data_IF_693998269337
#
_entry.id   IF_693998269337
#
_cell.length_a   1.000
_cell.length_b   1.000
_cell.length_c   1.000
_cell.angle_alpha   90.00
_cell.angle_beta   90.00
_cell.angle_gamma   90.00
#
_symmetry.space_group_name_H-M   'P 1'
#
loop_
_entity.id
_entity.type
_entity.pdbx_description
1 polymer ?
#
# COMPACT_ATOMS: atom_id res chain seq x y z
N UNK A 1 24.76 7.48 21.17
CA UNK A 1 24.34 6.36 20.74
C UNK A 1 22.69 6.03 21.13
N UNK A 2 22.44 6.86 21.85
CA UNK A 2 20.90 6.78 22.20
C UNK A 2 19.84 7.51 21.73
N UNK A 3 20.01 8.41 20.63
CA UNK A 3 19.33 9.34 20.26
C UNK A 3 18.72 8.71 19.00
N UNK A 4 19.42 7.84 17.70
CA UNK A 4 19.07 7.41 16.69
C UNK A 4 18.25 5.76 17.30
N UNK A 5 18.33 5.43 18.04
CA UNK A 5 17.90 4.15 18.26
C UNK A 5 16.33 4.59 19.01
N UNK A 6 16.09 5.61 19.64
CA UNK A 6 14.68 5.99 19.54
C UNK A 6 13.96 6.78 18.71
N UNK A 7 14.96 7.24 17.24
CA UNK A 7 14.15 7.64 16.50
C UNK A 7 13.52 6.76 15.27
N UNK A 8 14.46 5.35 15.23
CA UNK A 8 14.35 3.97 15.04
C UNK A 8 13.07 3.72 15.66
N UNK A 9 13.10 3.56 16.59
CA UNK A 9 11.99 2.67 17.24
C UNK A 9 10.55 3.77 17.62
N UNK A 10 10.18 5.43 17.34
CA UNK A 10 9.77 6.29 17.00
C UNK A 10 8.96 5.59 15.94
N UNK A 11 10.11 5.78 14.91
CA UNK A 11 9.58 5.83 13.61
C UNK A 11 8.91 4.19 12.98
N UNK A 12 9.46 3.50 13.67
CA UNK A 12 8.44 1.95 13.42
C UNK A 12 7.02 1.63 14.18
N UNK A 13 6.95 2.33 15.04
CA UNK A 13 5.76 2.23 16.11
C UNK A 13 4.88 3.72 15.51
N UNK A 14 5.06 4.58 14.73
CA UNK A 14 4.33 5.50 14.52
C UNK A 14 3.53 4.53 12.93
N UNK A 15 4.54 4.35 12.51
CA UNK A 15 4.06 3.45 11.36
C UNK A 15 3.55 2.56 11.02
N UNK A 16 3.53 1.16 12.18
CA UNK A 16 2.51 0.62 12.75
C UNK A 16 0.97 1.04 12.11
N UNK A 17 0.71 2.87 12.63
CA UNK A 17 -0.87 3.34 12.02
C UNK A 17 -1.18 3.85 10.89
N UNK A 18 -0.29 3.90 10.53
CA UNK A 18 -0.57 4.29 8.64
C UNK A 18 -1.29 3.29 7.85
N UNK A 19 -1.29 2.11 7.95
CA UNK A 19 -2.36 1.23 7.04
C UNK A 19 -2.93 0.42 7.60
N UNK A 20 -3.15 0.28 8.96
CA UNK A 20 -4.31 -0.78 9.34
C UNK A 20 -5.85 0.17 9.46
N UNK A 21 -5.83 0.68 8.70
CA UNK A 21 -7.40 1.80 8.53
C UNK A 21 -7.75 1.55 7.17
N UNK A 22 -6.53 0.57 6.20
CA UNK A 22 -7.11 0.50 5.13
C UNK A 22 -7.20 -1.31 4.68
N UNK A 23 -6.19 -1.59 5.17
CA UNK A 23 -5.84 -3.61 5.39
C UNK A 23 -7.46 -3.56 6.48
N UNK A 24 -7.68 -3.36 7.63
CA UNK A 24 -9.05 -4.33 7.74
C UNK A 24 -10.05 -3.87 7.04
N UNK A 25 -10.37 -3.15 6.14
CA UNK A 25 -11.11 -3.01 5.48
C UNK A 25 -11.66 -4.18 4.82
N UNK A 26 -11.03 -4.99 3.72
CA UNK A 26 -11.02 -6.44 2.96
C UNK A 26 -11.52 -7.16 4.20
N UNK A 27 -11.21 -7.49 4.95
CA UNK A 27 -11.50 -8.53 6.04
C UNK A 27 -13.30 -8.29 6.79
N UNK A 28 -13.40 -6.80 6.60
CA UNK A 28 -14.70 -6.78 7.84
C UNK A 28 -15.94 -6.24 6.23
N UNK A 29 -15.27 -5.79 4.95
CA UNK A 29 -16.09 -5.61 4.11
C UNK A 29 -17.57 -7.01 3.70
N UNK A 30 -17.30 -7.80 4.11
CA UNK A 30 -19.07 -8.50 4.01
C UNK A 30 -19.57 -8.37 5.11
N UNK A 31 -19.43 -7.57 6.69
CA UNK A 31 -19.66 -7.35 7.36
C UNK A 31 -20.62 -5.91 7.01
N UNK A 32 -19.83 -4.90 6.23
CA UNK A 32 -20.03 -3.77 6.25
C UNK A 32 -21.23 -3.55 5.04
N UNK A 33 -20.89 -4.61 3.97
CA UNK A 33 -21.74 -4.47 2.84
C UNK A 33 -23.22 -4.83 3.61
N UNK A 34 -22.98 -6.24 4.37
CA UNK A 34 -24.47 -6.87 5.32
C UNK A 34 -25.42 -5.92 5.70
N UNK A 35 -24.87 -5.00 6.79
CA UNK A 35 -25.23 -3.77 7.72
C UNK A 35 -25.66 -2.85 6.59
N UNK A 36 -24.83 -2.32 5.67
CA UNK A 36 -25.62 -1.04 5.11
C UNK A 36 -25.79 -1.38 3.43
N UNK A 37 -26.22 -2.59 3.62
CA UNK A 37 -26.90 -3.22 1.76
C UNK A 37 -26.00 -2.36 0.74
N UNK A 38 -24.81 -2.79 0.74
CA UNK A 38 -23.52 -1.66 -0.17
C UNK A 38 -23.49 -2.67 -1.54
N UNK A 39 -23.55 -2.12 -2.58
CA UNK A 39 -23.06 -3.23 -3.67
C UNK A 39 -22.18 -2.94 -3.85
N UNK A 40 -20.92 -3.78 -4.29
CA UNK A 40 -19.87 -3.99 -4.07
C UNK A 40 -18.96 -2.64 -4.87
N UNK A 41 -19.55 -2.09 -6.09
CA UNK A 41 -18.99 -1.60 -6.56
C UNK A 41 -18.47 -0.15 -5.36
N UNK A 42 -20.12 0.17 -4.53
CA UNK A 42 -19.70 1.27 -3.43
C UNK A 42 -18.83 0.83 -2.22
N UNK A 43 -18.92 -0.34 -2.27
CA UNK A 43 -18.10 -1.40 -1.31
C UNK A 43 -16.41 -0.56 -1.53
N UNK A 44 -16.30 -1.23 -2.95
CA UNK A 44 -14.61 -0.48 -3.15
C UNK A 44 -14.29 0.66 -2.85
N UNK A 45 -15.29 1.79 -3.01
CA UNK A 45 -14.71 2.97 -2.61
C UNK A 45 -14.03 3.49 -1.06
N UNK A 46 -13.67 1.85 -0.45
CA UNK A 46 -13.72 2.08 0.95
C UNK A 46 -12.06 1.82 0.90
N UNK A 47 -11.64 1.56 -0.32
CA UNK A 47 -10.44 0.83 -0.71
C UNK A 47 -9.34 2.08 -1.64
N UNK A 48 -10.54 1.94 -3.07
CA UNK A 48 -10.49 3.41 -3.73
C UNK A 48 -10.25 4.46 -3.08
N UNK A 49 -10.55 5.31 -2.37
CA UNK A 49 -10.54 6.53 -1.58
C UNK A 49 -9.35 6.31 -0.87
N UNK A 50 -8.94 6.06 -0.08
CA UNK A 50 -7.46 5.67 0.49
C UNK A 50 -6.14 5.79 -0.63
N UNK A 51 -6.46 4.75 -1.15
CA UNK A 51 -5.19 4.29 -2.62
C UNK A 51 -5.09 5.77 -3.59
N UNK A 52 -6.31 6.42 -3.98
CA UNK A 52 -6.12 7.68 -4.43
C UNK A 52 -5.22 8.53 -3.82
N UNK A 53 -6.09 9.10 -2.77
CA UNK A 53 -5.30 9.73 -1.73
C UNK A 53 -3.52 9.71 -1.54
N UNK A 54 -3.49 8.61 -1.56
CA UNK A 54 -1.42 8.51 -1.70
C UNK A 54 -1.56 8.47 -2.81
N UNK A 55 -1.98 8.63 -3.96
CA UNK A 55 -1.06 9.51 -5.12
C UNK A 55 -1.18 10.60 -5.00
N UNK A 56 -2.54 11.56 -5.21
CA UNK A 56 -2.86 12.67 -5.04
C UNK A 56 -2.14 13.83 -3.80
N UNK A 57 -2.13 13.46 -2.94
CA UNK A 57 -1.65 14.57 -1.63
C UNK A 57 -0.73 13.97 -0.84
N UNK A 58 0.36 12.84 -1.55
CA UNK A 58 1.73 12.47 -1.26
C UNK A 58 3.03 13.93 -1.99
N UNK A 59 2.23 14.46 -2.91
CA UNK A 59 3.54 15.75 -2.93
C UNK A 59 2.89 16.87 -1.94
N UNK A 60 1.90 16.71 -1.36
CA UNK A 60 1.44 17.72 -0.36
C UNK A 60 2.44 17.48 1.11
N UNK A 61 3.09 16.03 1.37
CA UNK A 61 3.63 15.64 2.75
C UNK A 61 5.07 16.46 3.00
N UNK A 62 6.16 17.01 1.91
CA UNK A 62 7.25 17.80 2.16
C UNK A 62 6.79 19.35 2.14
N UNK A 63 5.72 19.90 1.87
CA UNK A 63 4.95 21.38 2.18
C UNK A 63 4.91 21.15 3.65
N UNK A 64 3.73 20.11 3.84
CA UNK A 64 3.33 20.28 5.59
C UNK A 64 4.47 20.05 6.39
N UNK A 65 5.59 18.97 6.08
CA UNK A 65 6.79 18.70 6.71
C UNK A 65 7.68 20.56 7.13
N UNK A 66 7.51 21.25 6.07
CA UNK A 66 8.66 21.62 5.62
C UNK A 66 8.32 23.14 6.81
N UNK A 67 7.11 23.59 6.85
CA UNK A 67 5.88 24.32 7.62
C UNK A 67 5.87 23.85 8.87
N UNK A 68 5.46 22.90 9.27
CA UNK A 68 5.16 22.38 10.65
C UNK A 68 6.30 21.34 11.33
N UNK A 69 7.81 20.95 10.47
CA UNK A 69 8.51 20.47 11.12
C UNK A 69 7.90 19.21 10.84
N UNK A 70 9.28 17.93 10.27
CA UNK A 70 8.89 16.59 10.22
C UNK A 70 8.02 16.21 11.55
N UNK A 71 8.48 16.42 12.57
CA UNK A 71 7.72 15.71 13.98
C UNK A 71 6.23 16.27 13.90
N UNK A 72 6.05 17.21 14.23
CA UNK A 72 4.81 17.89 14.26
C UNK A 72 3.56 17.30 12.91
N UNK A 73 4.44 17.75 11.94
CA UNK A 73 3.10 17.24 10.34
C UNK A 73 2.95 15.64 10.72
N UNK A 74 3.94 14.58 10.71
CA UNK A 74 3.71 13.21 10.87
C UNK A 74 2.53 13.03 11.92
N UNK A 75 2.63 13.56 13.23
CA UNK A 75 1.95 13.53 14.31
C UNK A 75 0.84 14.04 14.00
N UNK A 76 0.45 15.45 13.07
CA UNK A 76 -0.86 15.87 12.58
C UNK A 76 -1.30 14.87 11.70
N UNK A 77 -0.96 14.02 10.78
CA UNK A 77 -1.11 13.02 9.63
C UNK A 77 -1.65 11.80 10.83
N UNK A 78 -1.25 11.58 11.72
CA UNK A 78 -1.38 10.17 12.98
C UNK A 78 -2.78 10.74 13.31
N UNK A 79 -2.79 12.00 14.01
CA UNK A 79 -3.88 12.10 14.50
C UNK A 79 -5.05 12.60 13.41
N UNK A 80 -4.94 12.88 12.00
CA UNK A 80 -6.37 12.84 11.48
C UNK A 80 -6.30 11.58 10.88
N UNK A 81 -5.80 10.71 10.88
CA UNK A 81 -6.49 8.95 10.39
C UNK A 81 -6.73 8.62 11.92
N UNK A 82 -6.28 9.05 12.93
CA UNK A 82 -7.20 8.68 14.09
C UNK A 82 -8.42 9.25 13.84
N UNK A 83 -8.66 10.28 13.88
CA UNK A 83 -10.05 11.29 14.01
C UNK A 83 -10.98 10.83 13.53
N UNK A 84 -10.58 10.88 11.93
CA UNK A 84 -11.74 9.80 10.65
C UNK A 84 -11.76 8.68 11.06
N UNK A 85 -10.97 7.83 11.58
CA UNK A 85 -10.88 6.48 12.10
C UNK A 85 -12.18 6.41 13.14
N UNK A 86 -12.11 6.87 14.15
CA UNK A 86 -12.80 7.11 14.98
C UNK A 86 -14.09 7.68 14.29
N UNK A 87 -14.62 8.45 13.61
CA UNK A 87 -15.87 9.24 12.89
C UNK A 87 -16.23 7.91 11.83
N UNK A 88 -15.54 6.92 11.18
CA UNK A 88 -15.68 6.15 10.61
C UNK A 88 -16.46 4.65 11.12
N UNK A 89 -15.62 4.53 12.56
CA UNK A 89 -16.38 4.21 13.62
C UNK A 89 -17.61 4.15 14.65
N UNK A 90 -18.11 5.03 13.78
CA UNK A 90 -19.62 5.38 14.30
C UNK A 90 -20.67 5.78 13.31
N UNK A 91 -20.14 5.40 11.86
CA UNK A 91 -20.94 6.14 10.58
C UNK A 91 -22.02 4.74 10.56
N UNK A 92 -23.44 5.74 10.26
CA UNK A 92 -24.53 4.88 10.37
C UNK A 92 -24.91 4.85 8.86
N UNK A 93 -24.65 5.37 7.94
CA UNK A 93 -24.82 5.44 6.46
C UNK A 93 -23.92 5.65 5.59
N UNK A 94 -24.10 5.18 4.53
CA UNK A 94 -22.80 5.32 3.51
C UNK A 94 -21.89 6.45 3.31
N UNK A 95 -22.69 7.75 3.11
CA UNK A 95 -21.71 9.16 3.02
C UNK A 95 -21.19 9.24 4.12
N UNK A 96 -21.75 9.44 5.70
CA UNK A 96 -20.49 9.43 6.38
C UNK A 96 -19.38 8.81 6.82
N UNK A 97 -19.53 7.28 6.22
CA UNK A 97 -18.52 6.27 5.94
C UNK A 97 -17.45 6.58 5.20
N UNK A 98 -17.74 7.07 3.93
CA UNK A 98 -16.85 7.89 2.54
C UNK A 98 -16.47 8.99 3.06
N UNK A 99 -16.94 9.74 3.87
CA UNK A 99 -15.92 11.15 4.36
C UNK A 99 -15.06 11.01 5.17
N UNK A 100 -15.58 10.10 6.28
CA UNK A 100 -14.42 9.76 7.60
C UNK A 100 -13.06 8.91 6.45
N UNK A 101 -13.54 7.96 5.36
CA UNK A 101 -12.47 6.91 4.54
C UNK A 101 -11.71 8.38 3.79
N UNK A 102 -12.24 9.24 3.42
CA UNK A 102 -11.56 10.27 2.53
C UNK A 102 -10.50 11.07 3.69
N UNK A 103 -11.24 11.34 4.73
CA UNK A 103 -10.28 11.92 6.13
C UNK A 103 -9.05 11.26 5.97
N UNK A 104 -9.11 9.74 6.23
CA UNK A 104 -8.08 9.00 6.32
C UNK A 104 -6.89 8.95 5.28
N UNK A 105 -8.04 8.89 3.98
CA UNK A 105 -6.66 8.91 2.96
C UNK A 105 -6.16 10.01 3.03
N UNK A 106 -6.57 10.95 3.08
CA UNK A 106 -5.74 12.32 3.02
C UNK A 106 -4.41 12.17 4.53
N UNK A 107 -4.80 11.75 5.41
CA UNK A 107 -3.50 11.57 6.62
C UNK A 107 -2.86 10.77 5.83
N UNK A 108 -3.12 9.23 5.53
CA UNK A 108 -2.16 8.62 4.94
C UNK A 108 -1.53 8.90 3.83
N UNK A 109 -1.64 9.66 2.74
CA UNK A 109 -1.29 10.24 2.25
C UNK A 109 -0.39 11.11 1.83
N UNK A 110 -0.64 12.65 2.65
CA UNK A 110 0.24 13.63 2.73
C UNK A 110 1.49 12.59 4.35
N UNK A 111 1.27 11.85 4.81
CA UNK A 111 1.96 11.26 5.97
C UNK A 111 3.30 10.35 4.75
N UNK A 112 2.81 9.57 3.51
CA UNK A 112 3.62 9.17 2.68
C UNK A 112 4.90 9.39 2.61
N UNK A 113 5.25 10.93 2.60
CA UNK A 113 6.29 11.00 2.16
C UNK A 113 7.66 11.46 3.31
N UNK A 114 6.94 11.38 4.86
CA UNK A 114 7.38 12.46 6.06
C UNK A 114 8.41 11.15 6.10
N UNK A 115 8.16 9.94 6.55
CA UNK A 115 9.28 8.78 7.25
C UNK A 115 10.48 9.17 6.52
N UNK A 116 10.95 9.16 4.94
CA UNK A 116 12.14 9.17 4.32
C UNK A 116 12.70 10.49 4.52
N UNK A 117 12.33 11.57 4.63
CA UNK A 117 12.43 12.76 5.22
C UNK A 117 13.06 12.58 7.04
N UNK A 118 12.12 12.04 7.65
CA UNK A 118 13.19 11.87 8.81
C UNK A 118 13.68 10.64 8.64
N UNK A 119 14.12 9.62 7.98
CA UNK A 119 14.99 9.16 8.23
C UNK A 119 16.36 9.74 7.18
N UNK A 120 16.61 10.05 6.79
CA UNK A 120 17.33 10.93 5.88
C UNK A 120 17.93 12.49 6.41
N UNK A 121 17.55 12.86 7.70
CA UNK A 121 17.56 13.77 8.57
C UNK A 121 18.48 13.79 9.83
N UNK A 122 17.07 12.35 10.30
CA UNK A 122 17.74 12.00 11.93
C UNK A 122 18.64 11.02 11.57
N UNK A 123 18.46 9.71 10.88
CA UNK A 123 19.03 8.47 10.69
C UNK A 123 20.08 8.31 9.57
N UNK A 124 20.57 9.84 9.34
CA UNK A 124 21.53 9.88 7.45
C UNK A 124 22.53 9.03 7.67
N UNK A 125 23.24 8.34 8.99
CA UNK A 125 24.41 7.48 8.99
C UNK A 125 23.92 6.23 8.98
N UNK A 126 22.57 5.58 8.57
CA UNK A 126 22.11 4.29 8.87
C UNK A 126 20.75 4.28 7.90
N UNK A 127 20.87 4.56 6.82
CA UNK A 127 19.23 5.00 5.91
C UNK A 127 18.72 3.63 5.91
N UNK A 128 19.86 2.25 5.62
CA UNK A 128 18.73 1.27 5.63
C UNK A 128 18.14 1.00 6.67
N UNK A 129 18.86 1.41 7.79
CA UNK A 129 17.74 0.81 9.42
C UNK A 129 16.43 1.97 9.28
N UNK A 130 16.82 2.76 9.10
CA UNK A 130 15.47 3.74 9.09
C UNK A 130 14.33 3.48 8.55
N UNK A 131 14.69 3.44 7.41
CA UNK A 131 13.76 2.51 6.07
C UNK A 131 13.49 1.45 6.20
N UNK A 132 14.08 0.40 6.74
CA UNK A 132 13.55 -0.83 7.07
C UNK A 132 12.67 -0.99 8.18
N UNK A 133 12.96 0.41 9.24
CA UNK A 133 12.17 0.54 9.85
C UNK A 133 10.85 0.74 9.76
N UNK A 134 10.63 1.92 9.43
CA UNK A 134 9.60 2.71 8.85
C UNK A 134 8.61 1.27 7.71
N UNK A 135 9.39 0.91 6.78
CA UNK A 135 8.70 -0.27 6.33
C UNK A 135 8.02 -1.53 6.54
N UNK A 136 8.77 -1.82 7.96
CA UNK A 136 8.40 -3.22 8.44
C UNK A 136 7.40 -2.50 9.69
N UNK A 137 7.36 -1.68 10.16
CA UNK A 137 5.68 -0.89 11.14
C UNK A 137 5.20 -0.81 10.35
N UNK A 138 4.68 -0.65 8.72
CA UNK A 138 3.85 -0.71 7.74
C UNK A 138 3.08 -1.78 7.82
N UNK A 139 4.43 -2.63 7.36
CA UNK A 139 3.83 -3.99 7.36
C UNK A 139 3.38 -4.99 8.49
N UNK A 140 3.88 -4.99 9.58
CA UNK A 140 3.27 -5.53 10.74
C UNK A 140 2.40 -4.92 10.80
N UNK A 141 1.28 -3.53 11.07
CA UNK A 141 0.87 -2.77 11.26
C UNK A 141 -0.53 -3.24 10.34
N UNK A 142 0.07 -3.67 8.95
CA UNK A 142 -0.72 -3.72 8.13
C UNK A 142 -1.72 -5.56 8.36
N UNK A 143 -0.61 -6.01 8.76
CA UNK A 143 -0.54 -8.26 8.81
C UNK A 143 -1.33 -8.12 10.18
N UNK A 144 -0.99 -7.18 11.00
CA UNK A 144 -1.84 -7.33 12.51
C UNK A 144 -3.20 -6.54 12.38
N UNK A 145 -3.71 -5.75 11.15
CA UNK A 145 -4.93 -5.25 11.28
C UNK A 145 -5.82 -6.24 10.29
N UNK A 146 -5.11 -6.63 9.35
CA UNK A 146 -6.04 -7.86 8.32
C UNK A 146 -6.50 -9.26 9.30
N UNK A 147 -5.43 -9.72 10.33
CA UNK A 147 -5.54 -10.52 11.36
C UNK A 147 -6.38 -10.25 12.31
N UNK A 148 -6.84 -9.25 12.86
CA UNK A 148 -7.64 -9.23 13.70
C UNK A 148 -8.59 -8.41 14.01
N UNK A 149 -9.10 -8.14 12.35
CA UNK A 149 -10.31 -7.20 11.87
C UNK A 149 -11.27 -7.92 12.39
N UNK A 150 -11.54 -8.92 12.14
CA UNK A 150 -13.08 -9.94 12.04
C UNK A 150 -13.07 -10.24 13.48
N UNK A 151 -11.68 -11.16 14.15
CA UNK A 151 -11.93 -11.17 15.47
C UNK A 151 -12.37 -9.95 16.51
N UNK A 152 -11.75 -8.76 16.14
CA UNK A 152 -12.10 -7.92 16.86
C UNK A 152 -13.58 -7.29 16.58
N UNK A 153 -14.37 -8.36 15.62
CA UNK A 153 -15.97 -7.26 15.03
C UNK A 153 -16.14 -8.36 15.93
N UNK A 154 -16.58 -8.46 17.41
CA UNK A 154 -17.62 -9.22 18.04
C UNK A 154 -18.98 -9.16 17.80
N UNK A 155 -19.63 -10.51 18.02
CA UNK A 155 -21.10 -10.48 17.46
C UNK A 155 -21.52 -9.59 16.05
N UNK A 156 -20.29 -9.83 15.24
CA UNK A 156 -20.32 -9.09 13.73
C UNK A 156 -20.52 -7.47 13.52
N UNK A 157 -20.10 -6.88 14.66
CA UNK A 157 -19.98 -5.55 14.98
C UNK A 157 -18.25 -5.00 14.27
N UNK A 158 -18.48 -4.72 12.89
CA UNK A 158 -17.57 -4.01 12.30
C UNK A 158 -17.51 -2.69 13.16
N UNK A 159 -17.67 -1.74 13.77
CA UNK A 159 -17.69 -0.80 14.14
C UNK A 159 -17.25 -1.16 15.02
N UNK A 160 -17.25 -1.81 16.19
CA UNK A 160 -16.55 -1.93 17.06
C UNK A 160 -14.94 -1.99 16.67
N UNK A 161 -14.43 -3.28 15.73
CA UNK A 161 -13.23 -3.66 15.31
C UNK A 161 -12.60 -1.86 14.67
N UNK A 162 -13.20 -1.61 13.81
CA UNK A 162 -12.77 0.03 13.48
C UNK A 162 -12.24 0.66 14.38
N UNK A 163 -13.36 0.81 15.56
CA UNK A 163 -13.23 1.90 16.68
C UNK A 163 -11.58 1.41 18.16
N UNK A 164 -11.53 0.04 17.92
CA UNK A 164 -10.39 -0.80 18.77
C UNK A 164 -9.07 -0.35 18.03
N UNK A 165 -9.12 -0.53 16.58
CA UNK A 165 -8.01 -0.05 15.35
C UNK A 165 -7.62 1.27 15.76
N UNK A 166 -8.73 2.37 15.49
CA UNK A 166 -7.86 3.41 15.93
C UNK A 166 -7.54 3.94 16.76
N UNK A 167 -7.89 3.30 18.08
CA UNK A 167 -7.95 3.67 19.40
C UNK A 167 -6.68 2.72 19.91
N UNK A 168 -5.96 1.63 19.34
CA UNK A 168 -4.74 1.41 19.32
C UNK A 168 -3.82 2.00 18.32
N UNK A 169 -4.30 2.94 17.51
CA UNK A 169 -3.01 3.55 17.07
C UNK A 169 -2.60 5.36 17.68
N UNK A 170 -3.96 5.33 18.62
CA UNK A 170 -3.07 6.45 19.73
C UNK A 170 -2.12 6.02 20.24
N UNK A 171 -1.73 4.91 20.46
CA UNK A 171 -0.57 4.31 20.82
C UNK A 171 0.51 4.91 20.38
N UNK A 172 0.52 4.41 19.10
CA UNK A 172 1.73 4.64 17.46
C UNK A 172 1.64 6.30 18.04
N UNK A 173 0.61 7.32 18.33
CA UNK A 173 0.70 8.48 18.31
C UNK A 173 1.91 8.93 19.33
N UNK A 174 1.34 8.44 20.52
CA UNK A 174 2.05 8.93 22.16
C UNK A 174 3.40 8.17 21.65
N UNK A 175 3.57 7.27 21.28
CA UNK A 175 5.31 6.67 21.02
C UNK A 175 6.12 7.89 20.01
N UNK A 176 5.06 8.11 18.78
CA UNK A 176 6.12 8.95 18.22
C UNK A 176 6.33 10.19 19.08
N UNK A 177 5.40 10.52 19.35
CA UNK A 177 5.65 12.22 20.60
C UNK A 177 6.35 11.71 21.67
N UNK A 178 6.35 10.98 22.40
CA UNK A 178 7.60 10.34 23.72
C UNK A 178 9.02 10.17 23.19
N UNK A 179 9.26 9.69 21.99
CA UNK A 179 10.41 8.69 21.39
C UNK A 179 11.32 10.03 20.23
N UNK A 180 10.60 10.86 19.92
CA UNK A 180 11.01 11.76 18.92
C UNK A 180 10.60 13.19 19.58
N UNK A 181 11.79 13.14 20.31
CA UNK A 181 11.98 14.92 21.02
C UNK A 181 12.91 15.65 20.40
N UNK A 182 12.36 16.79 20.36
CA UNK A 182 13.60 17.97 20.07
C UNK A 182 14.24 18.04 19.10
N UNK A 183 13.64 17.73 17.39
CA UNK A 183 14.34 17.68 16.33
C UNK A 183 13.49 19.03 16.11
N UNK A 184 14.49 20.36 16.37
CA UNK A 184 14.14 21.32 15.71
C UNK A 184 13.80 20.86 13.54
N UNK A 185 12.86 21.77 13.65
CA UNK A 185 12.61 21.52 11.83
C UNK A 185 13.90 21.49 11.47
N UNK A 186 14.35 20.45 10.83
CA UNK A 186 15.14 20.52 10.24
C UNK A 186 14.88 20.93 9.00
N UNK A 187 15.40 22.06 8.09
CA UNK A 187 15.06 23.36 7.24
C UNK A 187 14.78 21.80 6.40
N UNK A 188 14.12 21.57 5.57
CA UNK A 188 14.41 20.64 4.15
C UNK A 188 15.04 21.71 3.35
N UNK A 189 16.55 21.48 3.10
CA UNK A 189 16.68 22.08 2.15
C UNK A 189 16.65 21.41 0.92
N UNK A 190 16.06 23.33 0.29
CA UNK A 190 15.26 23.53 -1.02
C UNK A 190 16.60 22.55 -2.19
N UNK A 191 16.20 21.81 -2.57
CA UNK A 191 16.43 20.88 -3.33
C UNK A 191 15.33 21.17 -4.76
N UNK A 192 16.00 22.12 -5.46
CA UNK A 192 15.61 22.81 -6.61
C UNK A 192 14.14 21.63 -7.35
N UNK A 193 12.94 21.50 -7.00
CA UNK A 193 12.21 20.51 -7.29
C UNK A 193 12.26 20.05 -9.11
N UNK A 194 13.23 19.02 -9.14
CA UNK A 194 13.23 19.04 -11.00
C UNK A 194 11.70 18.92 -11.51
N UNK A 195 11.33 19.71 -12.43
CA UNK A 195 10.11 18.82 -12.94
C UNK A 195 9.92 17.68 -13.48
N UNK A 196 8.69 16.89 -12.87
CA UNK A 196 8.17 15.64 -13.95
C UNK A 196 8.07 15.48 -14.50
N UNK A 197 8.68 14.03 -15.04
CA UNK A 197 9.46 13.79 -16.92
C UNK A 197 8.05 12.98 -17.54
N UNK A 198 6.80 14.56 -17.35
CA UNK A 198 5.40 13.90 -17.87
C UNK A 198 5.94 13.25 -19.48
N UNK A 199 6.59 14.33 -20.21
CA UNK A 199 6.86 13.84 -21.62
C UNK A 199 7.70 12.32 -21.89
N UNK A 200 8.51 11.94 -20.78
CA UNK A 200 9.21 10.77 -21.09
C UNK A 200 8.03 9.49 -20.99
N UNK A 201 7.97 8.97 -22.08
CA UNK A 201 7.18 7.67 -22.10
C UNK A 201 7.62 6.47 -21.13
N UNK A 202 8.89 6.48 -21.51
CA UNK A 202 9.42 5.44 -20.01
C UNK A 202 8.59 6.04 -18.51
N UNK A 203 8.27 7.37 -18.28
CA UNK A 203 8.16 7.82 -17.10
C UNK A 203 6.58 6.95 -17.05
N UNK A 204 5.98 7.03 -18.09
CA UNK A 204 4.67 6.64 -18.22
C UNK A 204 4.25 4.80 -18.37
N UNK A 205 5.51 4.23 -18.72
CA UNK A 205 5.79 2.81 -18.47
C UNK A 205 5.71 2.44 -16.69
N UNK A 206 6.86 3.25 -16.38
CA UNK A 206 6.52 2.86 -14.86
C UNK A 206 5.70 3.42 -13.71
N UNK A 207 4.62 4.09 -14.45
CA UNK A 207 3.39 4.36 -13.56
C UNK A 207 2.21 3.17 -14.01
N UNK A 208 2.42 2.42 -15.33
CA UNK A 208 1.66 1.42 -15.73
C UNK A 208 2.23 0.38 -14.87
N UNK A 209 3.33 -0.14 -14.89
CA UNK A 209 3.84 -0.96 -14.46
C UNK A 209 3.38 -0.84 -12.63
N UNK A 210 3.64 0.05 -12.05
CA UNK A 210 3.24 0.61 -10.48
C UNK A 210 1.69 0.28 -10.08
N UNK A 211 0.82 0.86 -11.01
CA UNK A 211 -0.40 0.97 -11.22
C UNK A 211 -0.81 -0.35 -11.24
N UNK A 212 -0.80 -1.47 -12.19
CA UNK A 212 -0.90 -2.62 -12.36
C UNK A 212 -0.87 -3.31 -11.08
N UNK A 213 0.48 -3.11 -10.63
CA UNK A 213 0.92 -4.40 -9.93
C UNK A 213 0.08 -3.54 -8.26
N UNK A 214 -0.35 -2.32 -8.30
CA UNK A 214 -1.28 -2.08 -7.65
C UNK A 214 -2.57 -2.26 -7.30
N UNK A 215 -2.92 -2.59 -8.60
CA UNK A 215 -4.41 -3.05 -8.68
C UNK A 215 -4.48 -4.50 -7.83
N UNK A 216 -3.82 -5.23 -8.45
CA UNK A 216 -3.46 -6.26 -7.90
C UNK A 216 -3.51 -6.58 -6.32
N UNK A 217 -2.28 -6.23 -5.77
CA UNK A 217 -2.62 -5.99 -4.67
C UNK A 217 -3.52 -5.31 -3.83
N UNK A 218 -4.08 -4.53 -4.14
CA UNK A 218 -5.15 -3.53 -3.60
C UNK A 218 -6.47 -4.39 -3.92
N UNK A 219 -6.80 -4.63 -5.33
CA UNK A 219 -7.85 -5.78 -5.76
C UNK A 219 -8.09 -6.95 -4.79
N UNK A 220 -7.08 -7.45 -4.36
CA UNK A 220 -6.89 -8.81 -3.60
C UNK A 220 -7.52 -8.26 -2.26
N UNK A 221 -6.53 -7.66 -1.47
CA UNK A 221 -6.57 -6.90 0.26
C UNK A 221 -8.13 -6.66 -0.38
N UNK A 222 -8.94 -6.40 -0.73
CA UNK A 222 -10.37 -5.37 -0.48
C UNK A 222 -11.56 -6.84 -1.20
N UNK A 223 -10.78 -7.64 -1.88
CA UNK A 223 -12.08 -8.77 -2.36
C UNK A 223 -12.08 -9.88 -2.01
N UNK A 224 -10.64 -9.97 -1.67
CA UNK A 224 -10.52 -12.22 -1.34
C UNK A 224 -11.68 -12.50 0.25
N UNK A 225 -11.49 -11.52 0.73
CA UNK A 225 -12.11 -12.27 2.28
C UNK A 225 -13.85 -12.44 1.57
N UNK A 226 -14.60 -11.31 0.58
CA UNK A 226 -15.83 -11.38 -0.30
C UNK A 226 -16.08 -12.57 -0.76
N UNK A 227 -14.86 -12.70 -1.66
CA UNK A 227 -14.93 -14.23 -2.80
C UNK A 227 -15.24 -15.37 -1.75
N UNK A 228 -14.71 -15.51 -0.64
CA UNK A 228 -14.15 -16.62 -0.22
C UNK A 228 -15.83 -16.97 0.81
N UNK A 229 -16.39 -15.36 1.49
CA UNK A 229 -17.93 -15.38 2.06
C UNK A 229 -18.79 -15.85 1.14
N UNK A 230 -18.71 -15.20 0.11
CA UNK A 230 -19.67 -15.64 -1.14
C UNK A 230 -19.82 -17.45 -1.93
N UNK A 231 -18.67 -18.19 -1.18
CA UNK A 231 -18.13 -19.46 -1.35
C UNK A 231 -18.69 -20.43 -0.02
N UNK A 232 -19.26 -20.08 0.76
CA UNK A 232 -19.77 -20.12 2.33
C UNK A 232 -18.61 -20.37 3.10
N UNK A 233 -17.33 -19.67 2.89
CA UNK A 233 -16.22 -19.87 4.14
C UNK A 233 -16.96 -18.63 5.27
N UNK A 234 -16.84 -19.05 6.45
CA UNK A 234 -16.82 -17.73 7.78
C UNK A 234 -15.72 -16.39 7.47
N UNK A 235 -16.53 -15.71 8.16
CA UNK A 235 -15.77 -14.50 7.69
C UNK A 235 -14.20 -14.70 8.07
N UNK A 236 -13.95 -14.96 9.54
CA UNK A 236 -12.54 -14.97 9.98
C UNK A 236 -12.17 -16.21 9.46
N UNK A 237 -12.33 -17.32 8.55
CA UNK A 237 -11.12 -18.19 7.94
C UNK A 237 -10.96 -17.25 6.51
N UNK A 238 -11.52 -16.21 5.57
CA UNK A 238 -11.96 -15.42 4.57
C UNK A 238 -11.04 -14.65 5.06
N UNK A 239 -11.50 -13.46 5.93
CA UNK A 239 -10.53 -12.75 6.89
C UNK A 239 -9.12 -12.84 7.12
N UNK A 240 -8.44 -14.48 7.56
CA UNK A 240 -7.42 -15.21 7.56
C UNK A 240 -6.54 -15.46 6.76
N UNK A 241 -7.25 -15.40 4.99
CA UNK A 241 -6.61 -15.26 3.68
C UNK A 241 -5.35 -13.93 3.67
N UNK A 242 -6.12 -12.71 4.26
CA UNK A 242 -5.24 -11.85 3.98
C UNK A 242 -4.13 -11.33 4.79
N UNK A 243 -4.38 -11.87 6.04
CA UNK A 243 -3.79 -12.13 6.44
C UNK A 243 -2.17 -12.89 6.44
N UNK A 244 -2.46 -14.35 6.01
CA UNK A 244 -1.53 -15.08 5.07
C UNK A 244 -0.96 -14.21 3.86
N UNK A 245 -1.82 -14.01 2.97
CA UNK A 245 -1.23 -13.06 2.14
C UNK A 245 -0.44 -11.70 2.29
N UNK A 246 -0.81 -11.16 3.17
CA UNK A 246 0.54 -9.87 3.53
C UNK A 246 1.70 -10.55 4.51
N UNK A 247 1.31 -11.41 5.19
CA UNK A 247 2.42 -11.88 6.07
C UNK A 247 3.25 -12.50 5.12
N UNK A 248 3.16 -13.72 4.68
CA UNK A 248 3.93 -14.63 3.65
C UNK A 248 4.67 -13.60 2.16
N UNK A 249 3.82 -12.43 2.07
CA UNK A 249 4.41 -11.47 0.99
C UNK A 249 5.23 -10.50 1.79
N UNK A 250 5.36 -10.18 2.69
CA UNK A 250 6.79 -9.91 3.86
C UNK A 250 7.82 -10.33 3.63
N UNK A 251 7.84 -11.46 3.72
CA UNK A 251 9.22 -12.74 3.73
C UNK A 251 9.45 -11.99 1.98
N UNK A 252 9.23 -12.01 0.80
CA UNK A 252 10.07 -11.70 -0.22
C UNK A 252 9.74 -10.18 -0.43
N UNK A 253 8.79 -9.86 0.14
CA UNK A 253 9.07 -7.65 0.31
C UNK A 253 10.84 -7.54 1.04
N UNK A 254 11.01 -7.95 1.77
CA UNK A 254 12.35 -7.94 2.72
C UNK A 254 13.60 -8.64 2.18
N UNK A 255 13.21 -9.84 1.91
CA UNK A 255 14.48 -10.79 1.53
C UNK A 255 14.77 -11.09 0.00
N UNK A 256 13.91 -10.49 -0.73
CA UNK A 256 14.10 -10.21 -2.21
C UNK A 256 15.20 -9.17 -3.02
N UNK A 257 15.11 -7.83 -2.00
CA UNK A 257 15.96 -7.04 -2.26
C UNK A 257 17.36 -7.53 -1.63
N UNK A 258 17.21 -8.36 -0.79
CA UNK A 258 18.87 -8.79 -0.47
C UNK A 258 19.32 -9.75 -1.15
N UNK A 259 19.20 -10.18 -2.11
CA UNK A 259 19.15 -11.39 -3.13
C UNK A 259 19.24 -10.58 -4.40
N UNK A 260 18.39 -9.70 -4.82
CA UNK A 260 18.31 -9.32 -6.10
C UNK A 260 19.20 -8.65 -6.79
N UNK A 261 19.89 -7.66 -6.24
CA UNK A 261 21.31 -7.50 -6.50
C UNK A 261 22.05 -8.52 -7.18
N UNK A 262 22.23 -9.41 -6.43
CA UNK A 262 23.07 -10.92 -7.26
C UNK A 262 22.11 -11.74 -8.12
N UNK A 263 21.03 -11.27 -8.91
CA UNK A 263 20.57 -11.66 -9.59
C UNK A 263 20.57 -11.13 -11.00
N UNK A 264 21.40 -9.91 -10.72
CA UNK A 264 21.55 -9.30 -12.11
C UNK A 264 19.94 -8.48 -12.32
N UNK A 265 19.89 -8.50 -13.66
CA UNK A 265 18.48 -7.84 -14.55
C UNK A 265 16.96 -7.77 -13.47
N UNK A 266 16.64 -7.01 -13.01
CA UNK A 266 15.03 -6.59 -12.57
C UNK A 266 14.05 -7.15 -13.21
N UNK A 267 14.20 -7.17 -14.46
CA UNK A 267 12.77 -7.50 -15.73
C UNK A 267 12.98 -9.23 -15.33
N UNK A 268 13.87 -10.09 -15.60
CA UNK A 268 13.31 -11.38 -15.29
C UNK A 268 12.71 -11.54 -14.37
N UNK A 269 12.95 -11.07 -13.07
CA UNK A 269 12.80 -11.28 -11.75
C UNK A 269 11.18 -10.97 -11.63
N UNK A 270 10.99 -9.56 -11.97
CA UNK A 270 9.42 -9.01 -11.93
C UNK A 270 8.34 -10.14 -13.16
N UNK A 271 9.23 -10.25 -14.66
CA UNK A 271 8.39 -11.04 -15.39
C UNK A 271 7.66 -12.70 -14.40
N UNK A 272 9.09 -13.54 -13.97
CA UNK A 272 8.79 -14.59 -13.28
C UNK A 272 7.53 -14.60 -12.50
N UNK A 273 7.49 -14.10 -10.84
CA UNK A 273 7.16 -13.08 -10.26
C UNK A 273 5.39 -13.32 -10.44
N UNK A 274 5.38 -12.00 -11.54
CA UNK A 274 4.08 -11.92 -12.16
C UNK A 274 3.27 -13.22 -12.72
N UNK A 275 4.27 -14.24 -13.48
CA UNK A 275 3.83 -15.47 -13.85
C UNK A 275 3.20 -16.41 -13.04
N UNK A 276 3.72 -16.06 -11.97
CA UNK A 276 3.75 -16.90 -10.44
C UNK A 276 1.85 -16.59 -10.37
N UNK A 277 2.21 -15.53 -10.02
CA UNK A 277 0.87 -14.94 -9.58
C UNK A 277 -0.61 -14.46 -10.02
N UNK A 278 -0.33 -14.82 -11.80
CA UNK A 278 -1.06 -15.48 -12.90
C UNK A 278 -1.71 -16.56 -12.38
N UNK A 279 -0.83 -17.51 -12.14
CA UNK A 279 -0.99 -19.02 -11.80
C UNK A 279 -1.82 -19.21 -10.52
N UNK A 280 -1.65 -18.11 -9.40
CA UNK A 280 -1.77 -18.45 -8.03
C UNK A 280 -3.68 -17.64 -8.28
N UNK A 281 -3.71 -16.76 -8.53
CA UNK A 281 -5.15 -16.39 -9.13
C UNK A 281 -5.97 -17.21 -10.25
N UNK A 282 -5.47 -17.86 -10.94
CA UNK A 282 -5.94 -19.20 -11.79
C UNK A 282 -6.63 -20.28 -10.72
N UNK A 283 -5.43 -20.54 -9.90
CA UNK A 283 -5.75 -22.14 -9.04
C UNK A 283 -6.71 -21.43 -7.74
N UNK A 284 -6.90 -20.28 -7.58
CA UNK A 284 -8.28 -19.33 -6.72
C UNK A 284 -9.66 -19.60 -7.28
N UNK A 285 -9.67 -19.99 -8.62
CA UNK A 285 -10.54 -20.54 -9.54
C UNK A 285 -11.22 -21.49 -9.92
N UNK A 286 -10.02 -22.97 -9.77
CA UNK A 286 -10.27 -23.79 -10.28
C UNK A 286 -10.13 -24.51 -9.18
N UNK A 287 -9.35 -24.52 -8.10
CA UNK A 287 -9.01 -25.73 -6.78
C UNK A 287 -9.69 -24.33 -5.50
N UNK A 288 -10.48 -23.46 -5.18
CA UNK A 288 -10.66 -22.73 -4.56
C UNK A 288 -10.32 -23.64 -3.28
N UNK A 289 -10.51 -25.05 -2.78
CA UNK A 289 -10.35 -25.47 -1.45
C UNK A 289 -9.08 -25.45 -1.18
N UNK A 290 -7.92 -25.39 -1.99
CA UNK A 290 -6.35 -25.05 -1.36
C UNK A 290 -6.16 -23.38 -1.07
N UNK A 291 -7.27 -22.72 -0.91
CA UNK A 291 -7.04 -21.53 -0.84
C UNK A 291 -6.12 -20.53 -0.25
N UNK A 292 -5.71 -20.91 0.80
CA UNK A 292 -4.32 -20.63 1.64
C UNK A 292 -3.33 -21.25 1.15
N UNK A 293 -2.57 -21.84 0.02
CA UNK A 293 -1.57 -22.18 -0.27
C UNK A 293 -1.39 -21.36 -1.36
N UNK A 294 -3.07 -20.93 -2.31
CA UNK A 294 -2.44 -20.16 -3.32
C UNK A 294 -2.19 -19.17 -2.76
N UNK A 295 -2.66 -17.94 -2.19
CA UNK A 295 -2.84 -17.04 -1.38
C UNK A 295 -1.49 -16.91 -0.79
N UNK A 296 -0.79 -18.02 -0.59
CA UNK A 296 0.28 -17.60 0.01
C UNK A 296 0.98 -17.77 -0.41
N UNK A 297 1.51 -18.41 -2.32
CA UNK A 297 1.60 -18.37 -3.36
C UNK A 297 1.68 -16.91 -4.01
N UNK A 298 0.49 -16.28 -3.89
CA UNK A 298 0.40 -14.85 -4.63
C UNK A 298 0.75 -13.84 -3.52
N UNK A 299 1.22 -14.12 -2.66
CA UNK A 299 1.28 -13.26 -1.58
C UNK A 299 2.81 -13.08 -1.45
N UNK A 300 3.63 -14.07 -1.87
CA UNK A 300 5.14 -14.33 -2.07
C UNK A 300 4.90 -13.44 -3.67
N UNK A 301 4.51 -13.92 -4.24
CA UNK A 301 4.57 -13.48 -5.53
C UNK A 301 4.65 -11.59 -6.02
N UNK A 302 3.39 -11.43 -5.25
CA UNK A 302 3.16 -9.86 -5.34
C UNK A 302 4.10 -9.28 -4.09
N UNK A 303 4.16 -9.52 -3.18
CA UNK A 303 5.40 -9.00 -2.06
C UNK A 303 6.85 -9.06 -2.72
N UNK A 304 7.18 -9.82 -3.99
CA UNK A 304 8.65 -9.71 -4.56
C UNK A 304 8.17 -8.82 -5.67
N UNK A 305 7.64 -8.73 -5.98
CA UNK A 305 6.99 -7.42 -7.12
C UNK A 305 7.27 -6.02 -6.82
N UNK A 306 6.86 -5.51 -5.87
CA UNK A 306 6.41 -4.35 -5.08
C UNK A 306 7.55 -4.09 -5.35
N UNK A 307 8.83 -4.34 -4.11
CA UNK A 307 9.99 -3.72 -4.25
C UNK A 307 10.76 -3.37 -5.49
N UNK A 308 10.98 -4.27 -6.26
CA UNK A 308 11.02 -4.67 -7.82
C UNK A 308 10.93 -3.39 -8.15
N UNK A 309 9.67 -2.68 -8.52
CA UNK A 309 9.16 -1.85 -8.97
C UNK A 309 9.69 -0.66 -8.15
N UNK A 310 9.72 -0.21 -7.03
CA UNK A 310 9.96 0.73 -6.36
C UNK A 310 11.22 0.69 -6.75
N UNK A 311 12.34 0.04 -7.35
CA UNK A 311 13.64 0.27 -7.84
C UNK A 311 14.13 0.84 -9.59
N UNK A 312 12.34 0.75 -9.93
CA UNK A 312 12.69 0.90 -11.30
C UNK A 312 13.55 1.90 -11.53
N UNK A 313 13.02 3.40 -10.99
CA UNK A 313 13.72 4.84 -11.34
C UNK A 313 15.23 5.07 -11.37
N UNK A 314 15.65 3.66 -10.30
CA UNK A 314 17.48 4.10 -10.16
C UNK A 314 17.83 2.91 -11.77
N UNK A 315 16.95 2.44 -12.55
CA UNK A 315 17.77 2.10 -13.66
C UNK A 315 17.48 3.36 -15.03
N UNK A 316 16.86 3.51 -14.73
CA UNK A 316 16.05 4.62 -16.09
C UNK A 316 17.00 6.29 -15.58
N UNK A 317 17.04 6.85 -14.87
CA UNK A 317 17.69 7.56 -13.95
C UNK A 317 19.50 7.90 -14.54
N UNK A 318 19.55 8.85 -14.68
CA UNK A 318 20.92 9.61 -14.77
C UNK A 318 21.40 9.79 -13.63
N UNK A 319 20.91 10.98 -12.75
CA UNK A 319 21.52 11.24 -11.87
C UNK A 319 20.28 11.15 -9.95
N UNK A 320 21.02 11.23 -9.02
CA UNK A 320 19.85 11.38 -7.74
C UNK A 320 18.66 12.70 -7.89
N UNK A 321 18.66 13.15 -8.39
CA UNK A 321 17.58 14.19 -8.85
C UNK A 321 16.40 13.48 -9.72
N UNK A 322 16.75 13.23 -10.52
CA UNK A 322 15.98 12.99 -11.66
C UNK A 322 15.55 10.95 -11.17
N UNK A 323 16.53 10.38 -10.76
CA UNK A 323 15.92 9.23 -9.77
C UNK A 323 14.35 9.77 -8.90
N UNK A 324 14.45 10.95 -8.37
CA UNK A 324 13.52 11.23 -7.93
C UNK A 324 12.47 11.82 -8.12
N UNK A 325 12.52 12.27 -9.31
CA UNK A 325 11.42 12.94 -10.05
C UNK A 325 10.37 12.00 -11.05
N UNK A 326 11.42 10.77 -11.36
CA UNK A 326 10.72 9.23 -11.54
C UNK A 326 10.20 8.78 -10.90
N UNK A 327 10.40 8.85 -9.58
CA UNK A 327 9.92 8.39 -8.64
C UNK A 327 8.48 8.67 -8.22
N UNK A 328 8.84 9.87 -7.98
CA UNK A 328 7.60 10.78 -8.01
C UNK A 328 6.45 11.19 -8.62
N UNK A 329 6.81 11.09 -10.15
CA UNK A 329 5.43 10.48 -11.02
C UNK A 329 5.10 9.24 -11.02
N UNK A 330 5.94 8.25 -10.94
CA UNK A 330 5.31 6.76 -10.89
C UNK A 330 4.60 6.56 -9.90
N UNK A 331 5.05 6.95 -8.75
CA UNK A 331 3.80 6.87 -7.31
C UNK A 331 2.58 7.71 -7.68
N UNK A 332 2.48 8.78 -8.16
CA UNK A 332 1.69 10.09 -8.07
C UNK A 332 0.46 8.85 -9.41
N UNK A 333 1.17 9.13 -10.38
CA UNK A 333 0.35 8.53 -11.26
C UNK A 333 0.07 6.49 -11.47
N UNK A 334 0.67 6.13 -10.68
CA UNK A 334 0.37 4.71 -10.30
C UNK A 334 -0.36 4.64 -9.16
N UNK A 335 -0.43 5.09 -8.37
CA UNK A 335 -1.57 5.28 -7.09
C UNK A 335 -2.86 5.31 -7.81
N UNK A 336 -2.96 7.10 -8.55
CA UNK A 336 -4.41 7.45 -9.35
C UNK A 336 -4.76 6.07 -9.95
N UNK A 337 -3.83 5.25 -10.81
CA UNK A 337 -4.39 4.11 -11.86
C UNK A 337 -4.71 3.05 -10.69
N UNK A 338 -3.92 2.66 -9.78
CA UNK A 338 -4.11 1.95 -8.75
C UNK A 338 -5.85 1.78 -8.31
N UNK A 339 -6.01 2.99 -8.02
CA UNK A 339 -7.33 3.51 -7.01
C UNK A 339 -8.55 2.81 -8.36
N UNK A 340 -8.20 2.71 -9.45
CA UNK A 340 -9.56 2.06 -10.28
C UNK A 340 -9.67 0.77 -9.68
N UNK A 341 -9.04 -0.23 -9.04
CA UNK A 341 -9.29 -1.70 -9.36
C UNK A 341 -9.95 -1.76 -8.40
N UNK A 342 -10.58 -1.79 -7.21
CA UNK A 342 -11.27 -2.24 -6.15
C UNK A 342 -12.63 -1.79 -6.60
N UNK A 343 -12.40 -0.69 -7.23
CA UNK A 343 -14.28 -0.24 -7.54
C UNK A 343 -14.20 -0.64 -8.89
N UNK A 344 -13.60 -1.29 -10.22
CA UNK A 344 -13.76 -1.89 -11.18
C UNK A 344 -13.99 -3.11 -10.91
N UNK A 345 -13.44 -3.93 -9.80
CA UNK A 345 -13.55 -5.69 -9.38
C UNK A 345 -15.00 -5.28 -8.67
N UNK A 346 -15.06 -4.44 -7.99
CA UNK A 346 -16.66 -4.34 -7.18
C UNK A 346 -17.81 -4.29 -8.15
N UNK A 347 -17.74 -3.37 -9.41
CA UNK A 347 -18.48 -3.17 -10.31
C UNK A 347 -18.52 -4.23 -11.25
N UNK A 348 -17.67 -5.01 -11.63
CA UNK A 348 -17.82 -6.35 -12.59
C UNK A 348 -18.70 -7.53 -11.93
N UNK A 349 -17.89 -7.71 -10.30
CA UNK A 349 -19.18 -8.33 -9.62
C UNK A 349 -20.62 -8.19 -9.86
N UNK A 350 -21.02 -6.87 -9.60
CA UNK A 350 -22.41 -6.28 -9.60
C UNK A 350 -22.94 -6.73 -10.71
N UNK A 351 -21.98 -6.33 -12.07
CA UNK A 351 -22.95 -6.73 -13.32
C UNK A 351 -23.10 -8.33 -13.63
N UNK A 352 -22.02 -8.79 -12.97
CA UNK A 352 -22.34 -10.54 -13.24
C UNK A 352 -22.76 -10.82 -12.58
N UNK A 353 -23.43 -11.08 -11.02
CA UNK A 353 -23.79 -11.66 -10.04
C UNK A 353 -22.98 -12.25 -9.04
N UNK A 354 -21.48 -12.67 -9.80
CA UNK A 354 -20.25 -12.95 -9.10
C UNK A 354 -19.15 -12.52 -8.63
N UNK A 355 -18.08 -13.25 -8.34
CA UNK A 355 -16.50 -12.49 -8.60
C UNK A 355 -15.37 -13.32 -9.08
N UNK A 356 -16.63 -14.39 -10.29
CA UNK A 356 -15.63 -15.15 -10.99
C UNK A 356 -15.11 -14.08 -12.21
N UNK A 357 -16.23 -12.87 -12.56
CA UNK A 357 -15.62 -11.67 -13.69
C UNK A 357 -14.26 -10.86 -12.98
N UNK A 358 -14.45 -10.45 -11.42
CA UNK A 358 -13.46 -9.72 -10.74
C UNK A 358 -12.21 -10.66 -10.63
N UNK A 359 -12.41 -12.30 -10.45
CA UNK A 359 -10.75 -12.76 -10.71
C UNK A 359 -10.13 -12.80 -12.50
N UNK A 360 -11.07 -13.09 -13.81
CA UNK A 360 -10.52 -13.40 -14.68
C UNK A 360 -10.30 -11.73 -15.11
N UNK A 361 -10.84 -10.57 -14.11
CA UNK A 361 -9.99 -9.05 -14.63
C UNK A 361 -8.85 -8.90 -14.13
N UNK A 362 -8.71 -9.57 -12.58
CA UNK A 362 -7.04 -9.59 -12.13
C UNK A 362 -5.95 -10.65 -13.15
N UNK A 363 -6.63 -11.72 -13.24
CA UNK A 363 -5.70 -12.29 -13.90
C UNK A 363 -5.52 -11.37 -15.41
N UNK A 364 -6.30 -10.73 -16.23
CA UNK A 364 -6.33 -10.02 -17.27
C UNK A 364 -5.10 -8.79 -17.12
N UNK A 365 -5.20 -8.21 -15.98
CA UNK A 365 -4.02 -7.20 -15.54
C UNK A 365 -2.72 -7.62 -15.08
N UNK A 366 -2.76 -8.78 -14.34
CA UNK A 366 -1.51 -9.65 -14.56
C UNK A 366 -1.00 -10.42 -15.42
N UNK A 367 -1.72 -10.71 -16.72
CA UNK A 367 -1.31 -10.73 -17.90
C UNK A 367 -0.26 -9.32 -18.24
N UNK A 368 -1.19 -7.86 -18.44
CA UNK A 368 -0.90 -6.94 -18.95
C UNK A 368 0.01 -6.45 -18.12
N UNK A 369 0.70 -6.82 -16.93
CA UNK A 369 1.76 -6.38 -16.31
C UNK A 369 2.54 -7.29 -16.57
N UNK A 370 2.81 -8.62 -16.90
CA UNK A 370 3.76 -9.50 -17.86
C UNK A 370 4.23 -8.94 -18.57
N UNK A 371 3.32 -8.05 -20.00
CA UNK A 371 3.67 -7.27 -21.34
C UNK A 371 4.18 -6.03 -20.88
N UNK A 372 4.18 -5.10 -19.45
CA UNK A 372 4.38 -4.35 -19.60
C UNK A 372 6.02 -3.72 -19.06
N UNK A 373 6.22 -5.85 -18.71
CA UNK A 373 7.16 -5.67 -17.60
C UNK A 373 8.99 -5.91 -18.73
N UNK A 374 8.18 -6.38 -20.27
CA UNK A 374 9.06 -6.74 -21.43
C UNK A 374 9.75 -5.57 -21.79
N UNK A 375 9.50 -4.35 -21.71
CA UNK A 375 10.11 -3.30 -22.07
C UNK A 375 11.30 -2.52 -21.80
N UNK A 376 11.53 -3.73 -20.42
CA UNK A 376 12.13 -2.96 -19.13
C UNK A 376 13.09 -3.57 -19.30
N UNK A 377 14.09 -3.42 -20.89
CA UNK A 377 15.24 -4.34 -21.10
C UNK A 377 16.54 -3.10 -20.00
N UNK A 378 17.52 -3.37 -19.70
CA UNK A 378 18.37 -2.59 -19.18
C UNK A 378 19.34 -2.00 -20.32
N UNK A 379 19.63 -2.92 -21.90
CA UNK A 379 20.30 -2.18 -22.84
C UNK A 379 19.20 -1.22 -23.86
N UNK A 380 17.66 -1.39 -23.31
CA UNK A 380 16.80 -0.21 -23.82
C UNK A 380 16.82 1.02 -23.13
N UNK A 381 16.83 0.91 -21.54
CA UNK A 381 16.81 1.89 -20.45
C UNK A 381 17.98 3.12 -20.60
N UNK A 382 19.15 2.44 -21.06
CA UNK A 382 20.38 2.64 -20.80
C UNK A 382 20.93 3.34 -22.07
N UNK A 383 20.01 3.20 -23.05
CA UNK A 383 20.32 3.86 -24.44
C UNK A 383 19.33 5.03 -24.83
N UNK A 384 18.24 5.16 -23.97
CA UNK A 384 18.10 6.24 -23.79
C UNK A 384 18.31 7.35 -22.59
N UNK A 385 19.44 7.68 -21.69
CA UNK A 385 20.07 8.05 -20.87
C UNK A 385 21.49 8.32 -20.98
N UNK A 386 22.01 7.77 -22.85
CA UNK A 386 22.87 8.99 -23.29
C UNK A 386 22.10 9.97 -24.41
N UNK A 387 22.16 10.87 -24.35
CA UNK A 387 21.54 12.21 -25.89
C UNK A 387 23.02 11.64 -26.17
N UNK A 388 22.85 11.48 -27.50
CA UNK A 388 24.00 11.24 -28.62
C UNK A 388 24.78 13.22 -28.85
#
# INVERSE_FOLDING_TARGET
MRAPIRVVAGLFLASLALRPQILAIGPLLPLIRGDLALSAGVAGLLTTIPVLCMGVFAPIGPRVAANLGTRSAFAACLALIIGFGLVRSVALSVEPLLLATLGIGIGIGIAGAIPSMVVSQGIAQRPVLGTGAYAGGIVAGSTLAAAFAVPLAIDGDWRRALAIISITSILSLGAWLLLVRGERSLRVRDQPARRLPWRDPTAWLLILVFGLQSILFYGVVAWLPNIYVERGWTADAAGALVAVFNGVGLVTTIGLPIVADRLGARRPQLTVASIIAIGALAMLMVAPTFAFVWVAILGLALGAVFPLVLTLPLDVASDPAEVGSFAALMLLGGYILSATGPVALGAARDLTGDFGASLILLIGIAIVLVIACLPLSPARLRKRARPG
#
